data_IF_528445187861
#
_entry.id   IF_528445187861
#
_cell.length_a   1.000
_cell.length_b   1.000
_cell.length_c   1.000
_cell.angle_alpha   90.00
_cell.angle_beta   90.00
_cell.angle_gamma   90.00
#
_symmetry.space_group_name_H-M   'P 1'
#
loop_
_entity.id
_entity.type
_entity.pdbx_description
1 polymer ?
#
# COMPACT_ATOMS: atom_id res chain seq x y z
N UNK A 1 -5.92 -5.56 17.73
CA UNK A 1 -5.09 -4.66 17.71
C UNK A 1 -3.37 -5.28 17.37
N UNK A 2 -2.73 -5.32 16.35
CA UNK A 2 -1.40 -6.14 15.97
C UNK A 2 -0.16 -5.55 17.10
N UNK A 3 0.47 -6.68 17.69
CA UNK A 3 1.74 -6.90 18.79
C UNK A 3 2.64 -5.30 18.12
N UNK A 4 3.12 -5.33 16.78
CA UNK A 4 4.31 -4.73 16.12
C UNK A 4 3.71 -2.98 16.08
N UNK A 5 3.02 -2.25 16.62
CA UNK A 5 2.78 -1.19 16.33
C UNK A 5 1.22 -0.58 16.99
N UNK A 6 1.18 -1.18 18.66
CA UNK A 6 -0.32 -1.73 19.44
C UNK A 6 -0.88 -0.16 19.34
N UNK A 7 0.04 0.51 19.97
CA UNK A 7 -0.61 2.32 20.25
C UNK A 7 -0.69 3.30 19.01
N UNK A 8 0.33 3.50 17.95
CA UNK A 8 -0.84 4.14 17.01
C UNK A 8 -1.58 3.16 16.14
N UNK A 9 -1.83 1.69 16.33
CA UNK A 9 -3.07 1.07 15.73
C UNK A 9 -4.14 2.03 16.41
N UNK A 10 -3.83 1.77 17.91
CA UNK A 10 -4.96 1.80 18.48
C UNK A 10 -5.86 3.32 18.36
N UNK A 11 -4.85 4.39 18.46
CA UNK A 11 -5.14 5.59 18.24
C UNK A 11 -5.24 6.33 16.92
N UNK A 12 -4.99 5.61 15.98
CA UNK A 12 -5.59 5.83 14.47
C UNK A 12 -7.42 5.06 13.90
N UNK A 13 -7.60 3.56 14.83
CA UNK A 13 -8.75 3.28 14.55
C UNK A 13 -9.73 3.83 15.57
N UNK A 14 -9.40 4.24 16.89
CA UNK A 14 -10.11 5.19 18.15
C UNK A 14 -10.24 6.54 16.92
N UNK A 15 -9.56 7.20 16.32
CA UNK A 15 -9.58 8.70 15.61
C UNK A 15 -10.49 8.55 14.73
N UNK A 16 -10.44 7.54 13.51
CA UNK A 16 -11.36 7.38 12.64
C UNK A 16 -12.61 7.06 12.92
N UNK A 17 -12.99 6.00 14.26
CA UNK A 17 -14.28 5.26 14.90
C UNK A 17 -15.24 7.26 15.17
N UNK A 18 -14.45 7.87 16.03
CA UNK A 18 -14.64 8.90 16.78
C UNK A 18 -15.05 10.04 15.52
N UNK A 19 -14.74 9.77 14.80
CA UNK A 19 -14.64 11.12 13.83
C UNK A 19 -16.05 10.72 12.77
N UNK A 20 -16.21 9.39 12.96
CA UNK A 20 -17.71 9.05 12.34
C UNK A 20 -18.70 8.85 12.94
N UNK A 21 -18.61 9.20 14.47
CA UNK A 21 -19.29 9.14 15.57
C UNK A 21 -19.32 7.47 15.70
N UNK A 22 -18.93 6.66 15.33
CA UNK A 22 -19.30 4.98 15.73
C UNK A 22 -18.46 4.93 17.13
N UNK A 23 -18.79 4.84 17.85
CA UNK A 23 -18.08 4.04 19.39
C UNK A 23 -17.37 2.39 18.61
N UNK A 24 -16.18 2.38 19.59
CA UNK A 24 -15.13 1.63 19.22
C UNK A 24 -14.80 0.37 20.74
N UNK A 25 -14.93 -1.14 20.43
CA UNK A 25 -14.26 -1.89 21.21
C UNK A 25 -13.32 -2.58 20.97
N UNK A 26 -12.01 -2.02 21.84
CA UNK A 26 -10.63 -3.00 21.01
C UNK A 26 -10.91 -4.25 21.67
N UNK A 27 -9.88 -4.82 20.90
CA UNK A 27 -9.50 -6.10 21.24
C UNK A 27 -8.07 -6.55 21.24
N UNK A 28 -7.14 -6.04 21.99
CA UNK A 28 -5.63 -6.46 22.36
C UNK A 28 -4.89 -7.21 22.22
N UNK A 29 -4.02 -7.50 21.31
CA UNK A 29 -3.19 -8.85 21.58
C UNK A 29 -2.30 -8.57 23.25
N UNK A 30 -2.44 -10.11 23.65
CA UNK A 30 -2.21 -10.01 25.30
C UNK A 30 -0.64 -9.37 25.43
N UNK A 31 0.27 -10.14 24.45
CA UNK A 31 1.59 -9.05 25.05
C UNK A 31 1.58 -7.77 24.96
N UNK A 32 0.57 -7.04 23.96
CA UNK A 32 0.61 -5.57 23.82
C UNK A 32 -0.21 -4.91 24.77
N UNK A 33 -1.50 -5.61 25.44
CA UNK A 33 -2.65 -5.15 26.08
C UNK A 33 -2.17 -3.56 27.06
N UNK A 34 -1.43 -3.62 27.81
CA UNK A 34 -0.90 -2.70 28.46
C UNK A 34 -0.71 -1.85 27.65
N UNK A 35 0.01 -1.53 26.72
CA UNK A 35 0.43 -0.38 25.65
C UNK A 35 -0.87 0.23 24.95
N UNK A 36 -1.70 -0.74 24.39
CA UNK A 36 -2.74 -0.79 23.47
C UNK A 36 -4.10 -0.21 24.42
N UNK A 37 -4.03 -0.74 25.33
CA UNK A 37 -5.19 0.27 26.45
C UNK A 37 -4.87 1.77 27.20
N UNK A 38 -3.62 1.68 27.21
CA UNK A 38 -3.00 3.40 27.85
C UNK A 38 -3.12 3.85 26.63
N UNK A 39 -3.06 3.49 25.90
CA UNK A 39 -3.07 4.38 24.05
C UNK A 39 -4.58 4.70 23.81
N UNK A 40 -5.61 4.11 24.08
CA UNK A 40 -6.84 4.08 24.22
C UNK A 40 -7.84 5.04 25.15
N UNK A 41 -7.18 4.86 26.38
CA UNK A 41 -7.44 5.51 27.38
C UNK A 41 -6.97 7.50 27.47
N UNK A 42 -5.90 7.79 26.80
CA UNK A 42 -5.47 8.65 26.51
C UNK A 42 -6.52 9.66 25.08
N UNK A 43 -6.76 8.66 24.83
CA UNK A 43 -8.14 9.45 23.71
C UNK A 43 -9.35 9.36 24.03
N UNK A 44 -9.78 8.43 25.01
CA UNK A 44 -10.93 8.59 25.43
C UNK A 44 -11.05 9.32 26.65
N UNK A 45 -9.95 10.01 27.59
CA UNK A 45 -10.34 11.05 28.19
C UNK A 45 -10.01 12.55 27.84
N UNK A 46 -9.44 12.67 25.97
CA UNK A 46 -9.34 13.83 25.49
C UNK A 46 -10.75 13.82 24.67
N UNK A 47 -11.47 12.78 24.89
CA UNK A 47 -12.83 12.49 23.70
C UNK A 47 -13.97 13.26 24.94
N UNK A 48 -13.90 12.79 25.73
CA UNK A 48 -14.70 13.18 27.17
C UNK A 48 -14.72 14.31 27.38
N UNK A 49 -13.59 14.70 27.71
CA UNK A 49 -13.04 16.40 28.02
C UNK A 49 -13.50 17.13 26.76
N UNK A 50 -13.61 16.62 26.04
CA UNK A 50 -14.18 17.90 24.56
C UNK A 50 -16.00 17.64 24.28
N UNK A 51 -16.51 16.76 25.29
CA UNK A 51 -17.71 16.39 25.52
C UNK A 51 -18.29 15.23 24.61
N UNK A 52 -17.40 14.25 24.43
CA UNK A 52 -18.02 12.85 23.92
C UNK A 52 -18.49 12.32 25.14
N UNK A 53 -19.82 10.65 24.71
CA UNK A 53 -20.05 10.53 25.72
C UNK A 53 -18.60 9.20 26.42
N UNK A 54 -19.29 9.02 27.67
CA UNK A 54 -18.19 8.35 28.83
C UNK A 54 -18.98 7.02 27.71
N UNK A 55 -17.25 6.10 27.72
CA UNK A 55 -17.76 4.46 26.94
C UNK A 55 -18.23 4.09 25.62
N UNK A 56 -17.69 5.54 24.93
CA UNK A 56 -17.63 5.53 23.42
C UNK A 56 -16.21 4.87 22.87
N UNK A 57 -15.46 4.75 23.66
CA UNK A 57 -13.82 3.52 23.36
C UNK A 57 -14.24 2.44 24.79
N UNK A 58 -13.93 1.57 24.93
CA UNK A 58 -13.81 0.01 25.32
C UNK A 58 -12.82 -0.87 25.03
N UNK A 59 -12.30 -1.69 25.59
CA UNK A 59 -11.70 -2.71 25.79
C UNK A 59 -11.54 -3.22 26.44
N UNK A 60 -10.92 -5.03 26.06
CA UNK A 60 -10.67 -6.39 26.51
C UNK A 60 -9.76 -6.15 27.36
N UNK A 61 -9.63 -6.25 29.06
CA UNK A 61 -8.72 -6.18 29.65
C UNK A 61 -7.99 -7.51 29.91
N UNK A 62 -9.41 -8.60 29.65
CA UNK A 62 -8.87 -10.00 29.89
C UNK A 62 -8.67 -10.79 28.61
N UNK A 63 -7.59 -10.56 27.72
CA UNK A 63 -7.57 -10.54 26.38
C UNK A 63 -7.77 -12.05 25.94
N UNK A 64 -9.28 -12.81 25.77
CA UNK A 64 -8.67 -14.10 24.88
C UNK A 64 -9.21 -14.37 24.04
N UNK A 65 -9.24 -15.56 23.15
CA UNK A 65 -9.77 -15.84 22.02
C UNK A 65 -11.07 -15.66 21.73
N UNK A 66 -11.88 -16.57 22.78
CA UNK A 66 -13.50 -16.69 22.99
C UNK A 66 -13.88 -15.15 22.75
N UNK A 67 -12.93 -14.09 24.04
CA UNK A 67 -14.09 -12.24 24.01
C UNK A 67 -14.08 -11.94 23.02
N UNK A 68 -12.08 -12.27 21.80
CA UNK A 68 -12.08 -11.76 20.71
C UNK A 68 -13.51 -11.97 19.52
N UNK A 69 -13.79 -13.11 19.55
CA UNK A 69 -14.50 -13.62 18.74
C UNK A 69 -16.23 -13.36 19.05
N UNK A 70 -16.14 -13.03 20.30
CA UNK A 70 -17.77 -12.41 20.91
C UNK A 70 -17.89 -11.27 20.20
N UNK A 71 -16.32 -10.20 20.52
CA UNK A 71 -17.00 -8.85 20.09
C UNK A 71 -16.91 -8.78 18.18
N UNK A 72 -16.58 -9.77 17.84
CA UNK A 72 -16.74 -9.95 16.48
C UNK A 72 -18.00 -10.48 15.57
N UNK A 73 -18.73 -11.15 16.96
CA UNK A 73 -20.19 -11.81 16.32
C UNK A 73 -20.94 -10.63 16.66
N UNK A 74 -20.67 -9.71 17.47
CA UNK A 74 -21.74 -8.72 17.72
C UNK A 74 -21.24 -7.34 17.48
N UNK A 75 -20.09 -6.98 16.90
CA UNK A 75 -19.80 -5.76 16.18
C UNK A 75 -20.30 -5.70 14.75
N UNK A 76 -21.20 -4.56 14.42
CA UNK A 76 -21.80 -3.97 13.17
C UNK A 76 -20.62 -4.08 12.10
N UNK A 77 -19.13 -3.42 12.26
CA UNK A 77 -18.55 -3.74 11.64
C UNK A 77 -16.91 -3.94 12.40
N UNK A 78 -15.55 -4.53 11.54
CA UNK A 78 -14.56 -5.03 12.15
C UNK A 78 -13.43 -4.46 11.20
N UNK A 79 -12.82 -3.56 12.35
CA UNK A 79 -10.97 -3.38 11.75
C UNK A 79 -9.95 -4.39 12.47
N UNK A 80 -9.87 -5.30 11.18
CA UNK A 80 -8.70 -6.36 11.49
C UNK A 80 -7.34 -5.67 11.14
N UNK A 81 -6.12 -6.16 12.11
CA UNK A 81 -4.83 -5.78 11.62
C UNK A 81 -4.36 -6.86 12.56
N UNK A 82 -3.46 -7.60 11.51
CA UNK A 82 -2.99 -8.68 12.22
C UNK A 82 -1.84 -9.74 11.25
N UNK A 83 -1.86 -10.49 11.94
CA UNK A 83 -1.28 -12.10 11.32
C UNK A 83 -2.34 -12.61 10.40
N UNK A 84 -2.29 -13.27 9.25
CA UNK A 84 -3.19 -14.34 8.70
C UNK A 84 -4.69 -14.78 9.01
N UNK A 85 -3.92 -15.25 10.32
CA UNK A 85 -5.19 -15.87 10.96
C UNK A 85 -6.16 -15.07 11.79
N UNK A 86 -5.72 -13.79 12.26
CA UNK A 86 -6.74 -13.17 12.79
C UNK A 86 -7.22 -12.84 11.24
N UNK A 87 -7.11 -12.33 10.23
CA UNK A 87 -7.35 -11.75 9.20
C UNK A 87 -8.67 -12.92 9.06
N UNK A 88 -8.60 -13.82 8.60
CA UNK A 88 -9.26 -15.46 8.44
C UNK A 88 -10.38 -15.22 9.29
N UNK A 89 -9.97 -15.06 10.44
CA UNK A 89 -11.12 -14.85 11.62
C UNK A 89 -12.15 -14.03 11.32
N UNK A 90 -11.60 -12.65 11.27
CA UNK A 90 -12.59 -11.37 10.94
C UNK A 90 -13.19 -11.65 9.56
N UNK A 91 -12.85 -11.97 8.81
CA UNK A 91 -13.77 -12.12 7.42
C UNK A 91 -14.63 -13.40 7.77
N UNK A 92 -14.25 -14.74 8.17
CA UNK A 92 -15.61 -15.37 8.91
C UNK A 92 -16.01 -15.49 9.38
N UNK A 93 -16.21 -13.88 10.26
CA UNK A 93 -17.55 -13.98 11.75
C UNK A 93 -18.54 -13.68 10.99
N UNK A 94 -18.83 -13.37 9.84
CA UNK A 94 -20.28 -13.63 8.59
C UNK A 94 -20.70 -11.62 9.46
N UNK A 95 -19.58 -10.82 9.90
CA UNK A 95 -19.98 -9.56 9.94
C UNK A 95 -18.91 -8.91 8.51
N UNK A 96 -19.03 -7.47 8.34
CA UNK A 96 -18.34 -6.82 7.41
C UNK A 96 -16.98 -6.29 8.15
N UNK A 97 -16.00 -6.95 7.73
CA UNK A 97 -15.17 -7.13 8.22
C UNK A 97 -13.83 -5.98 6.90
N UNK A 98 -13.15 -5.05 7.59
CA UNK A 98 -11.57 -4.38 6.79
C UNK A 98 -10.51 -5.20 7.48
N UNK A 99 -10.02 -6.46 6.84
CA UNK A 99 -8.96 -6.77 7.56
C UNK A 99 -7.92 -6.44 6.43
N UNK A 100 -6.71 -6.78 7.08
CA UNK A 100 -5.35 -6.21 5.83
C UNK A 100 -4.15 -6.93 7.21
N UNK A 101 -3.80 -8.11 6.19
CA UNK A 101 -2.50 -9.14 6.67
C UNK A 101 -1.17 -8.40 6.18
N UNK A 102 -0.14 -9.59 6.20
CA UNK A 102 1.00 -9.40 5.87
C UNK A 102 1.80 -8.72 4.51
N UNK A 103 2.94 -8.67 4.59
CA UNK A 103 3.44 -7.89 3.32
C UNK A 103 4.79 -8.25 3.01
N UNK A 104 5.41 -8.48 1.81
CA UNK A 104 6.83 -8.68 1.70
C UNK A 104 7.22 -7.96 0.65
N UNK A 105 7.02 -6.11 1.03
CA UNK A 105 7.21 -4.91 0.18
C UNK A 105 9.02 -5.35 -0.45
N UNK A 106 9.14 -5.67 -1.71
CA UNK A 106 10.05 -5.48 -2.75
C UNK A 106 10.73 -4.03 -3.21
N UNK A 107 11.84 -3.89 -3.57
CA UNK A 107 12.44 -2.67 -3.95
C UNK A 107 13.54 -2.71 -5.10
N UNK A 108 13.14 -2.09 -6.33
CA UNK A 108 14.14 -2.19 -7.23
C UNK A 108 15.22 -1.04 -7.20
N UNK A 109 16.27 -1.01 -7.31
CA UNK A 109 16.60 0.19 -7.56
C UNK A 109 17.71 -0.22 -9.22
N UNK A 110 17.17 0.93 -9.87
CA UNK A 110 17.56 0.79 -11.42
C UNK A 110 18.64 1.34 -11.83
N UNK A 111 19.43 1.63 -12.72
CA UNK A 111 20.35 1.73 -13.04
C UNK A 111 20.36 3.08 -13.23
N UNK A 112 19.05 4.01 -13.90
CA UNK A 112 18.97 5.36 -13.91
C UNK A 112 18.48 6.18 -12.81
N UNK A 113 18.47 5.08 -11.70
CA UNK A 113 18.08 5.80 -10.15
C UNK A 113 18.79 6.86 -9.34
N UNK A 114 18.85 8.03 -8.98
CA UNK A 114 19.78 8.31 -7.79
C UNK A 114 20.08 7.46 -6.52
N UNK A 115 20.70 6.61 -7.19
CA UNK A 115 21.27 5.87 -5.73
C UNK A 115 21.42 5.82 -4.48
N UNK A 116 22.05 7.11 -4.29
CA UNK A 116 22.32 7.87 -3.25
C UNK A 116 21.00 8.36 -2.15
N UNK A 117 19.54 9.14 -3.11
CA UNK A 117 18.88 9.29 -2.67
C UNK A 117 17.73 8.17 -2.12
N UNK A 118 17.85 6.39 -3.14
CA UNK A 118 17.13 5.71 -2.88
C UNK A 118 18.02 4.83 -2.12
N UNK A 119 19.19 4.84 -1.52
CA UNK A 119 19.79 3.70 -0.23
C UNK A 119 19.56 4.78 0.77
N UNK A 120 19.32 6.00 0.97
CA UNK A 120 18.94 6.77 2.17
C UNK A 120 17.18 6.27 2.40
N UNK A 121 16.90 6.71 1.52
CA UNK A 121 14.96 6.73 1.90
C UNK A 121 14.88 5.30 2.11
N UNK A 122 15.64 3.92 1.29
CA UNK A 122 15.47 2.47 1.76
C UNK A 122 16.04 2.81 3.19
N UNK A 123 17.37 2.50 4.03
CA UNK A 123 17.67 2.72 5.06
C UNK A 123 16.59 3.88 6.36
N UNK A 124 16.36 4.84 5.52
CA UNK A 124 15.20 5.87 6.90
C UNK A 124 14.11 5.03 6.83
N UNK A 125 12.98 4.61 5.67
CA UNK A 125 12.12 3.39 5.63
C UNK A 125 12.47 2.13 6.63
N UNK A 126 14.05 1.37 6.37
CA UNK A 126 14.02 0.01 7.28
C UNK A 126 14.51 0.21 8.85
N UNK A 127 14.10 1.57 8.90
CA UNK A 127 14.81 1.78 10.30
C UNK A 127 13.87 2.78 11.10
N UNK A 128 12.96 3.14 10.29
CA UNK A 128 11.75 3.42 11.18
C UNK A 128 10.71 2.23 11.57
N UNK A 129 10.70 3.01 13.11
CA UNK A 129 10.20 1.73 14.20
C UNK A 129 10.89 0.15 14.09
N UNK A 130 12.13 0.57 13.70
CA UNK A 130 12.76 -0.92 13.52
C UNK A 130 12.50 -1.81 12.62
N UNK A 131 11.85 -1.43 11.98
CA UNK A 131 11.40 -2.27 10.50
C UNK A 131 10.24 -3.15 10.69
N UNK A 132 9.42 -2.50 11.58
CA UNK A 132 7.91 -3.72 11.95
C UNK A 132 6.72 -2.23 10.95
N UNK A 133 7.21 -1.64 10.25
CA UNK A 133 5.61 -1.34 9.67
C UNK A 133 6.10 -2.34 8.56
N UNK A 134 4.34 -3.14 8.49
CA UNK A 134 3.77 -4.00 7.02
C UNK A 134 4.40 -3.62 6.01
N UNK A 135 4.66 -2.62 5.33
CA UNK A 135 5.13 -1.77 4.06
C UNK A 135 6.90 -1.62 3.96
N UNK A 136 7.47 -2.00 4.79
CA UNK A 136 8.37 -1.37 5.49
C UNK A 136 9.57 -2.59 4.19
N UNK A 137 10.38 -2.28 3.89
CA UNK A 137 11.14 -2.91 2.43
C UNK A 137 11.48 -3.81 3.42
N UNK A 138 11.62 -5.67 2.21
CA UNK A 138 12.01 -6.89 3.34
C UNK A 138 13.51 -6.81 2.05
N UNK A 139 13.36 -6.49 1.26
CA UNK A 139 14.66 -6.83 -0.03
C UNK A 139 14.18 -5.69 -0.90
N UNK A 140 15.92 -5.68 -1.39
CA UNK A 140 16.19 -4.76 -2.42
C UNK A 140 17.01 -5.63 -3.71
N UNK A 141 16.00 -5.52 -4.85
CA UNK A 141 17.14 -5.56 -5.76
C UNK A 141 17.59 -4.73 -7.09
N UNK A 142 19.14 -5.03 -6.81
CA UNK A 142 19.85 -3.68 -7.71
C UNK A 142 20.01 -4.62 -8.73
N UNK A 143 20.13 -2.89 -9.82
CA UNK A 143 20.90 -3.70 -10.98
C UNK A 143 22.45 -4.13 -11.38
N UNK A 144 22.80 -4.59 -12.01
CA UNK A 144 24.32 -5.37 -11.82
C UNK A 144 25.33 -4.14 -12.05
N UNK A 145 24.76 -3.50 -13.09
CA UNK A 145 25.40 -1.82 -13.30
C UNK A 145 25.71 -0.59 -11.88
N UNK A 146 25.13 -0.43 -11.14
CA UNK A 146 24.90 0.20 -9.64
C UNK A 146 24.96 -0.61 -8.52
N UNK A 147 25.28 -1.85 -8.65
CA UNK A 147 25.01 -2.90 -7.52
C UNK A 147 26.63 -2.08 -6.62
N UNK A 148 27.34 -2.09 -7.02
CA UNK A 148 28.47 -1.88 -5.77
C UNK A 148 28.51 -0.47 -5.98
N UNK A 149 27.91 0.24 -5.82
CA UNK A 149 27.57 1.68 -5.96
C UNK A 149 26.63 1.71 -4.66
N UNK A 150 25.76 0.86 -5.02
CA UNK A 150 24.75 0.72 -3.97
C UNK A 150 25.11 0.44 -2.52
N UNK A 151 25.95 -0.96 -2.81
CA UNK A 151 27.08 -1.61 -1.75
C UNK A 151 27.56 -0.91 -0.90
N UNK A 152 28.33 0.22 -1.17
CA UNK A 152 29.24 1.21 -0.81
C UNK A 152 28.72 2.09 0.10
N UNK A 153 27.34 2.88 -0.67
CA UNK A 153 26.47 3.59 0.13
C UNK A 153 25.90 3.04 1.26
N UNK A 154 25.21 1.78 1.16
CA UNK A 154 24.67 1.05 2.34
C UNK A 154 25.53 1.02 3.22
N UNK A 155 26.62 0.81 2.87
CA UNK A 155 28.35 0.31 4.17
C UNK A 155 28.59 1.49 4.64
N UNK A 156 28.63 2.80 3.64
CA UNK A 156 28.80 4.05 3.88
C UNK A 156 27.50 4.42 5.14
N UNK A 157 27.08 4.09 5.04
CA UNK A 157 25.52 5.00 5.72
C UNK A 157 25.24 3.82 7.21
N UNK A 158 26.20 3.02 7.37
CA UNK A 158 26.32 2.22 9.14
C UNK A 158 25.32 0.51 8.26
N UNK A 159 25.10 -0.09 7.55
CA UNK A 159 24.43 -0.76 7.09
C UNK A 159 25.51 -2.14 6.97
N UNK A 160 25.44 -3.19 7.77
CA UNK A 160 26.21 -4.26 8.06
C UNK A 160 26.18 -4.96 6.79
N UNK A 161 26.94 -5.68 6.01
CA UNK A 161 27.01 -6.97 4.77
C UNK A 161 27.34 -8.43 6.07
N UNK A 162 26.38 -8.71 5.70
CA UNK A 162 26.42 -10.28 6.52
C UNK A 162 27.56 -11.03 5.83
N UNK A 163 28.72 -11.72 6.45
CA UNK A 163 29.87 -12.25 5.81
C UNK A 163 29.15 -13.63 4.82
N UNK A 164 29.63 -14.14 3.99
CA UNK A 164 28.90 -15.52 3.46
C UNK A 164 29.35 -16.87 4.01
N UNK A 165 28.36 -17.63 4.04
CA UNK A 165 28.95 -18.62 5.29
C UNK A 165 28.48 -18.36 6.61
N UNK A 166 29.23 -18.74 7.47
CA UNK A 166 28.42 -18.74 9.02
C UNK A 166 27.86 -17.33 9.54
N UNK A 167 28.33 -16.58 9.36
CA UNK A 167 27.74 -15.14 9.58
C UNK A 167 26.11 -15.37 8.57
N UNK A 168 26.10 -15.10 7.62
CA UNK A 168 24.54 -15.42 6.91
C UNK A 168 23.57 -16.48 7.23
N UNK A 169 24.08 -17.38 7.63
CA UNK A 169 23.35 -18.57 7.75
C UNK A 169 22.92 -18.66 9.66
N UNK A 170 23.92 -17.85 10.26
CA UNK A 170 23.66 -17.77 11.54
C UNK A 170 22.07 -16.99 11.80
N UNK A 171 22.41 -16.16 11.15
CA UNK A 171 20.81 -14.72 10.75
C UNK A 171 19.59 -15.46 10.19
N UNK A 172 20.11 -16.37 8.85
CA UNK A 172 18.91 -17.18 8.17
C UNK A 172 18.59 -18.07 9.57
N UNK A 173 19.02 -18.66 10.25
CA UNK A 173 18.36 -19.80 11.18
C UNK A 173 17.70 -18.68 12.57
N UNK A 174 18.64 -17.86 12.54
CA UNK A 174 17.55 -16.45 13.75
C UNK A 174 16.40 -15.80 13.22
N UNK A 175 15.86 -15.83 11.85
CA UNK A 175 14.77 -14.83 11.53
C UNK A 175 13.91 -15.58 11.02
N UNK A 176 13.85 -17.24 10.70
CA UNK A 176 13.07 -17.80 10.68
C UNK A 176 13.04 -19.15 11.05
N UNK A 177 12.14 -19.89 11.83
CA UNK A 177 11.99 -20.74 13.01
C UNK A 177 10.88 -21.56 12.64
N UNK A 178 11.37 -22.84 11.84
CA UNK A 178 10.19 -23.93 11.59
C UNK A 178 9.24 -23.72 10.51
N UNK A 179 9.58 -22.76 9.97
CA UNK A 179 9.30 -22.09 9.05
C UNK A 179 8.26 -20.60 9.38
N UNK A 180 8.32 -19.95 10.33
CA UNK A 180 8.00 -18.98 10.68
C UNK A 180 8.77 -17.94 10.98
N UNK A 181 8.12 -16.85 11.32
CA UNK A 181 9.21 -15.23 11.61
C UNK A 181 9.47 -15.70 13.07
N UNK A 182 10.19 -15.39 13.71
CA UNK A 182 10.90 -15.58 14.77
C UNK A 182 10.44 -14.54 15.86
N UNK A 183 9.44 -14.84 16.81
CA UNK A 183 8.69 -14.08 17.54
C UNK A 183 9.60 -13.03 18.40
N UNK A 184 10.75 -13.30 18.42
CA UNK A 184 11.76 -12.41 19.43
C UNK A 184 12.65 -11.47 18.72
N UNK A 185 12.52 -11.39 16.99
CA UNK A 185 12.86 -10.03 16.28
C UNK A 185 12.16 -8.98 16.41
N UNK A 186 11.10 -9.03 15.71
CA UNK A 186 10.36 -8.17 15.74
C UNK A 186 10.39 -6.83 17.05
N UNK A 187 10.79 -5.57 16.28
CA UNK A 187 11.10 -4.19 16.87
C UNK A 187 12.10 -4.09 17.92
N UNK A 188 13.40 -5.20 17.45
CA UNK A 188 14.76 -5.07 17.79
C UNK A 188 15.74 -4.16 16.96
N UNK A 189 16.49 -3.95 17.24
CA UNK A 189 17.52 -3.06 17.10
C UNK A 189 18.76 -4.22 15.78
N UNK A 190 19.00 -4.13 14.63
CA UNK A 190 20.03 -4.95 14.05
C UNK A 190 21.13 -5.14 14.95
N UNK A 191 21.72 -5.09 15.88
CA UNK A 191 22.38 -5.15 16.46
C UNK A 191 22.12 -6.35 17.25
N UNK A 192 20.84 -6.12 18.31
CA UNK A 192 20.22 -7.12 18.96
C UNK A 192 19.71 -8.00 17.88
N UNK A 193 19.55 -8.14 17.24
CA UNK A 193 19.34 -9.27 16.13
C UNK A 193 20.48 -9.92 15.48
N UNK A 194 21.97 -9.41 15.34
CA UNK A 194 22.99 -9.93 15.32
C UNK A 194 23.77 -10.31 16.93
N UNK A 195 23.48 -10.05 17.24
CA UNK A 195 23.49 -10.58 19.02
C UNK A 195 23.10 -12.34 19.63
N UNK A 196 21.81 -12.11 18.58
CA UNK A 196 20.98 -13.57 18.97
C UNK A 196 21.45 -14.20 18.20
N UNK A 197 21.97 -13.57 16.64
CA UNK A 197 22.28 -14.96 15.67
C UNK A 197 23.78 -15.32 16.20
N UNK A 198 24.44 -14.48 17.53
CA UNK A 198 26.12 -15.06 17.58
C UNK A 198 27.10 -14.20 16.75
N UNK A 199 26.60 -13.11 15.68
CA UNK A 199 27.15 -12.57 15.18
C UNK A 199 27.74 -11.33 15.57
N UNK A 200 28.66 -10.84 15.71
CA UNK A 200 29.69 -9.01 16.01
C UNK A 200 29.75 -8.43 15.00
N UNK A 201 28.78 -7.05 15.11
CA UNK A 201 28.54 -6.13 14.41
C UNK A 201 28.38 -4.85 15.45
N UNK A 202 29.33 -4.02 14.62
CA UNK A 202 28.52 -2.57 15.34
C UNK A 202 27.39 -2.36 15.73
N UNK A 203 27.54 -1.37 17.20
CA UNK A 203 26.42 -1.21 17.91
C UNK A 203 25.48 -0.50 16.96
N UNK A 204 25.61 0.52 16.88
CA UNK A 204 25.14 1.66 15.59
C UNK A 204 24.97 1.23 14.78
N UNK A 205 25.18 -0.47 14.16
CA UNK A 205 24.83 -0.98 12.87
C UNK A 205 23.11 -0.57 12.72
N UNK A 206 22.80 0.07 11.63
CA UNK A 206 21.42 0.03 11.02
C UNK A 206 20.56 -0.61 10.68
N UNK A 207 21.34 -1.77 9.92
CA UNK A 207 20.75 -2.49 8.85
C UNK A 207 21.63 -3.91 8.73
N UNK A 208 21.25 -5.32 9.06
CA UNK A 208 21.56 -6.56 8.22
C UNK A 208 21.71 -6.64 7.33
N UNK A 209 21.92 -7.00 6.01
CA UNK A 209 22.12 -6.83 4.79
C UNK A 209 22.72 -8.18 4.48
N UNK A 210 21.63 -9.52 4.28
CA UNK A 210 22.05 -10.69 3.45
C UNK A 210 22.02 -10.21 1.91
N UNK A 211 23.71 -10.48 1.05
CA UNK A 211 22.98 -10.64 -0.02
C UNK A 211 22.97 -12.39 -0.28
N UNK A 212 21.94 -12.29 -1.14
CA UNK A 212 21.30 -13.91 -1.53
C UNK A 212 20.88 -13.61 -3.00
N UNK A 213 20.91 -15.08 -3.21
CA UNK A 213 20.31 -15.51 -5.19
C UNK A 213 19.00 -15.86 -5.06
N UNK A 214 18.64 -16.67 -4.24
CA UNK A 214 17.54 -17.41 -4.13
C UNK A 214 16.38 -16.02 -3.84
N UNK A 215 14.90 -15.92 -4.90
CA UNK A 215 14.02 -15.67 -4.18
C UNK A 215 13.08 -16.78 -4.01
N UNK A 216 12.87 -17.51 -3.94
CA UNK A 216 12.65 -18.58 -3.27
C UNK A 216 11.84 -18.72 -1.77
N UNK A 217 10.71 -18.91 -1.62
CA UNK A 217 10.27 -19.02 -0.12
C UNK A 217 11.04 -20.00 0.86
N UNK A 218 12.08 -21.10 0.50
CA UNK A 218 12.85 -21.81 1.22
C UNK A 218 14.16 -21.56 1.47
N UNK A 219 14.05 -20.02 1.36
CA UNK A 219 15.57 -18.88 1.21
C UNK A 219 14.86 -18.51 2.63
N UNK A 220 15.32 -17.97 3.70
CA UNK A 220 14.47 -17.54 4.87
C UNK A 220 14.87 -15.63 4.67
N UNK A 221 15.56 -15.04 3.96
CA UNK A 221 15.51 -13.89 3.69
C UNK A 221 14.80 -13.61 2.75
N UNK A 222 14.46 -14.70 1.98
CA UNK A 222 13.04 -14.14 0.57
C UNK A 222 11.38 -14.11 1.86
N UNK A 223 11.55 -13.84 3.15
CA UNK A 223 10.07 -13.72 3.88
C UNK A 223 10.42 -12.17 4.15
N UNK A 224 9.18 -11.93 5.17
CA UNK A 224 8.94 -10.87 5.76
C UNK A 224 9.24 -10.54 7.22
N UNK A 225 10.12 -9.85 7.79
CA UNK A 225 11.14 -9.92 8.48
C UNK A 225 10.53 -9.00 9.87
N UNK A 226 10.10 -8.27 9.41
CA UNK A 226 9.41 -7.25 10.72
C UNK A 226 10.57 -6.49 11.47
N UNK A 227 11.30 -6.23 11.08
CA UNK A 227 12.66 -5.94 11.48
C UNK A 227 14.04 -5.29 10.39
N UNK A 228 14.96 -4.64 11.31
CA UNK A 228 15.84 -4.32 10.10
C UNK A 228 17.15 -5.06 9.35
N UNK A 229 16.71 -6.37 8.76
CA UNK A 229 17.07 -7.09 8.37
C UNK A 229 16.55 -7.20 6.70
N UNK A 230 17.85 -6.87 6.17
CA UNK A 230 17.08 -6.90 4.68
C UNK A 230 18.15 -7.92 3.41
N UNK A 231 17.16 -8.36 2.67
CA UNK A 231 17.81 -9.32 1.81
C UNK A 231 18.34 -8.33 0.72
N UNK A 232 19.04 -8.99 0.29
CA UNK A 232 19.77 -7.69 -1.31
C UNK A 232 20.55 -9.03 -2.61
N UNK A 233 19.71 -8.40 -3.68
CA UNK A 233 19.24 -9.32 -5.10
C UNK A 233 20.44 -8.35 -6.04
N UNK A 234 20.97 -9.36 -6.68
CA UNK A 234 21.73 -8.26 -7.88
C UNK A 234 20.52 -8.94 -9.04
N UNK A 235 20.04 -7.75 -10.15
CA UNK A 235 20.14 -8.30 -11.26
C UNK A 235 20.44 -7.49 -12.68
N UNK A 236 20.48 -9.05 -13.50
CA UNK A 236 21.44 -8.33 -14.73
C UNK A 236 20.31 -7.22 -15.84
N UNK A 237 19.07 -7.59 -15.66
CA UNK A 237 18.49 -6.41 -16.60
C UNK A 237 16.91 -5.93 -15.48
N UNK A 238 16.45 -4.85 -16.21
CA UNK A 238 15.22 -4.65 -15.45
C UNK A 238 13.98 -5.52 -15.21
N UNK A 239 13.85 -5.98 -16.59
CA UNK A 239 12.77 -7.11 -16.54
C UNK A 239 13.20 -8.52 -15.73
N UNK A 240 14.81 -9.19 -15.66
CA UNK A 240 15.27 -9.94 -14.36
C UNK A 240 14.46 -9.33 -13.18
N UNK A 241 15.16 -7.88 -12.77
CA UNK A 241 15.05 -7.73 -10.91
C UNK A 241 12.97 -7.52 -11.04
N UNK A 242 12.23 -7.43 -12.41
CA UNK A 242 10.95 -7.28 -11.99
C UNK A 242 10.40 -8.45 -11.72
N UNK A 243 10.64 -10.03 -12.24
CA UNK A 243 10.59 -11.20 -11.90
C UNK A 243 10.75 -11.35 -10.33
N UNK A 244 12.27 -10.91 -9.91
CA UNK A 244 12.31 -11.43 -8.65
C UNK A 244 11.50 -10.63 -7.68
N UNK A 245 10.88 -9.48 -8.07
CA UNK A 245 9.94 -8.89 -7.29
C UNK A 245 8.69 -9.15 -7.19
N UNK A 246 8.53 -9.64 -8.41
CA UNK A 246 6.97 -10.40 -8.51
C UNK A 246 7.09 -11.67 -8.01
N UNK A 247 7.93 -12.24 -8.15
CA UNK A 247 8.34 -13.78 -7.23
C UNK A 247 7.70 -13.51 -5.85
N UNK A 248 8.95 -12.98 -4.82
CA UNK A 248 8.76 -12.08 -3.73
C UNK A 248 7.58 -11.71 -3.30
N UNK A 249 6.59 -10.88 -3.90
CA UNK A 249 5.50 -10.44 -3.57
C UNK A 249 4.41 -11.97 -3.75
N UNK A 250 4.73 -12.92 -4.61
CA UNK A 250 3.71 -14.01 -5.12
C UNK A 250 3.68 -14.87 -3.78
N UNK A 251 4.80 -15.16 -3.28
CA UNK A 251 5.18 -16.22 -2.36
C UNK A 251 4.91 -15.58 -1.20
N UNK A 252 5.46 -14.41 -1.16
CA UNK A 252 5.03 -13.57 0.92
C UNK A 252 3.72 -12.92 1.05
N UNK A 253 2.61 -13.05 -0.17
CA UNK A 253 1.57 -12.43 -0.08
C UNK A 253 1.25 -11.33 -1.12
N UNK A 254 0.03 -11.06 -1.85
CA UNK A 254 -0.39 -10.62 -3.12
C UNK A 254 -1.05 -8.79 -2.20
N UNK A 255 -0.98 -7.80 -2.79
CA UNK A 255 -1.81 -6.72 -3.12
C UNK A 255 -1.70 -5.61 -2.09
N UNK A 256 -0.25 -5.76 -0.99
CA UNK A 256 0.55 -4.86 -0.12
C UNK A 256 0.95 -3.75 -0.48
N UNK A 257 2.81 -3.73 -0.87
CA UNK A 257 3.25 -2.89 -1.17
C UNK A 257 4.05 -2.94 -2.45
N UNK A 258 4.96 -2.52 -3.37
CA UNK A 258 6.22 -2.37 -3.80
C UNK A 258 6.92 -0.84 -4.12
N UNK A 259 7.90 -0.96 -4.49
CA UNK A 259 8.20 0.24 -4.54
C UNK A 259 9.86 -0.02 -5.88
N UNK A 260 10.47 1.41 -6.27
CA UNK A 260 10.99 1.50 -7.66
C UNK A 260 11.52 2.73 -7.65
N UNK A 261 13.00 2.59 -7.35
CA UNK A 261 13.71 4.11 -7.53
C UNK A 261 14.16 3.90 -8.78
N UNK A 262 13.89 4.96 -9.89
CA UNK A 262 14.23 4.98 -10.85
C UNK A 262 14.48 6.86 -11.73
N UNK A 263 15.07 6.93 -13.27
CA UNK A 263 14.97 8.49 -12.99
C UNK A 263 13.57 8.92 -13.86
N UNK A 264 12.29 9.44 -13.05
CA UNK A 264 11.70 9.89 -13.32
C UNK A 264 11.01 10.08 -14.68
N UNK A 265 12.10 10.41 -15.44
CA UNK A 265 11.86 10.41 -17.25
C UNK A 265 11.62 8.75 -18.01
N UNK A 266 11.94 7.54 -17.48
CA UNK A 266 11.68 6.53 -17.57
C UNK A 266 10.42 5.91 -17.39
N UNK A 267 9.31 6.34 -17.97
CA UNK A 267 7.67 5.66 -18.09
C UNK A 267 7.73 4.46 -18.55
N UNK A 268 8.30 4.03 -19.10
CA UNK A 268 7.99 2.69 -19.97
C UNK A 268 8.54 1.77 -18.48
N UNK A 269 9.60 1.84 -17.72
CA UNK A 269 10.03 1.22 -16.89
C UNK A 269 9.10 1.49 -15.34
N UNK A 270 8.77 2.74 -15.50
CA UNK A 270 7.50 2.79 -14.42
C UNK A 270 6.44 2.22 -14.61
N UNK A 271 5.96 2.34 -15.57
CA UNK A 271 4.88 1.13 -16.41
C UNK A 271 4.89 -0.58 -16.30
N UNK A 272 6.12 -0.61 -16.68
CA UNK A 272 6.21 -2.14 -16.70
C UNK A 272 5.79 -2.22 -14.90
N UNK A 273 6.92 -2.02 -14.44
CA UNK A 273 6.45 -2.10 -12.62
C UNK A 273 5.17 -1.79 -12.27
N UNK A 274 4.04 -1.17 -12.73
CA UNK A 274 3.42 -1.39 -11.48
C UNK A 274 2.10 -1.96 -12.66
N UNK A 275 2.59 -2.38 -14.09
CA UNK A 275 2.06 -3.25 -14.15
C UNK A 275 2.12 -4.59 -14.03
N UNK A 276 3.32 -4.88 -13.51
CA UNK A 276 4.05 -6.50 -12.93
C UNK A 276 3.53 -6.70 -11.62
N UNK A 277 3.49 -5.90 -10.76
CA UNK A 277 3.42 -5.45 -9.48
C UNK A 277 1.43 -5.85 -8.75
N UNK A 278 1.89 -7.03 -8.24
CA UNK A 278 0.25 -7.01 -7.68
C UNK A 278 -0.04 -6.39 -6.05
N UNK A 279 0.15 -5.29 -6.48
CA UNK A 279 0.22 -4.81 -4.75
C UNK A 279 -0.73 -3.59 -4.86
N UNK A 280 -1.30 -3.20 -3.59
CA UNK A 280 -2.40 -2.18 -3.87
C UNK A 280 -1.45 -0.75 -3.68
N UNK A 281 -0.51 -0.73 -3.07
CA UNK A 281 0.88 0.57 -3.06
C UNK A 281 1.83 0.10 -4.18
N UNK A 282 2.18 1.53 -5.17
CA UNK A 282 3.39 1.19 -6.00
C UNK A 282 3.84 2.69 -5.60
N UNK A 283 5.29 2.47 -5.05
CA UNK A 283 5.82 3.64 -4.59
C UNK A 283 7.08 3.94 -5.71
N UNK A 284 7.15 5.02 -6.05
CA UNK A 284 8.60 5.92 -6.76
C UNK A 284 8.70 6.28 -6.58
N UNK A 285 10.34 6.53 -6.04
CA UNK A 285 11.37 7.34 -5.83
C UNK A 285 11.12 7.79 -3.92
N UNK A 286 10.15 6.59 -3.56
CA UNK A 286 9.66 6.94 -1.82
C UNK A 286 9.72 6.20 -0.76
N UNK A 287 10.09 6.36 0.26
CA UNK A 287 10.42 5.08 1.00
C UNK A 287 9.01 4.25 1.54
N UNK A 288 9.35 3.32 1.59
CA UNK A 288 8.15 2.17 1.12
C UNK A 288 7.51 2.76 2.57
N UNK A 289 7.87 2.17 3.73
CA UNK A 289 7.01 2.76 5.24
C UNK A 289 6.27 3.71 4.91
N UNK A 290 7.50 5.09 5.10
CA UNK A 290 6.07 6.64 5.13
C UNK A 290 5.27 6.77 3.93
N UNK A 291 5.74 6.26 2.64
CA UNK A 291 4.85 6.24 1.55
C UNK A 291 3.64 5.30 1.70
N UNK A 292 3.79 4.01 2.60
CA UNK A 292 2.99 2.99 2.48
C UNK A 292 1.43 3.96 2.81
N UNK A 293 2.17 4.02 4.58
CA UNK A 293 1.00 4.31 5.44
C UNK A 293 -0.05 6.38 5.11
N UNK A 294 1.20 6.50 4.14
CA UNK A 294 0.44 7.57 3.82
C UNK A 294 0.99 8.96 4.87
N UNK A 295 1.77 9.63 3.46
CA UNK A 295 2.74 10.72 4.30
C UNK A 295 2.40 12.24 3.58
N UNK A 296 3.94 12.62 3.81
CA UNK A 296 4.31 13.81 3.19
C UNK A 296 4.69 13.79 2.10
N UNK A 297 5.26 12.61 1.51
CA UNK A 297 6.07 12.63 0.30
C UNK A 297 5.15 12.63 -0.96
N UNK A 298 4.05 12.04 -1.14
CA UNK A 298 3.25 11.99 -2.21
C UNK A 298 1.32 12.63 -2.10
N UNK A 299 1.49 12.48 -0.62
CA UNK A 299 -0.27 12.87 -1.00
C UNK A 299 -1.45 12.23 -1.21
N UNK A 300 -0.72 11.52 -2.43
CA UNK A 300 -2.06 10.25 -3.07
C UNK A 300 -2.78 9.48 -1.97
N UNK A 301 -2.10 8.87 -1.08
CA UNK A 301 -2.33 8.05 -0.34
C UNK A 301 -2.73 8.21 0.92
N UNK A 302 -4.31 8.60 1.86
CA UNK A 302 -4.66 8.73 3.02
C UNK A 302 -3.72 8.05 3.80
N UNK A 303 -3.25 8.85 5.15
CA UNK A 303 -2.47 8.57 6.49
C UNK A 303 -3.44 7.52 6.62
N UNK A 304 -2.84 6.11 7.27
CA UNK A 304 -3.73 4.81 7.57
C UNK A 304 -2.65 3.70 8.47
N UNK A 305 -2.93 3.24 9.45
CA UNK A 305 -2.28 2.32 10.01
C UNK A 305 -2.94 0.47 9.41
N UNK A 306 -4.28 0.81 8.27
CA UNK A 306 -5.08 -0.01 7.84
C UNK A 306 -4.88 -0.55 6.44
N UNK A 307 -3.84 -1.15 6.29
CA UNK A 307 -3.44 -0.98 4.39
C UNK A 307 -3.93 -2.42 3.86
N UNK A 308 -5.30 -1.86 3.15
CA UNK A 308 -5.75 -2.74 2.15
C UNK A 308 -4.77 -3.55 1.21
N UNK A 309 -5.30 -4.72 1.14
CA UNK A 309 -4.66 -5.21 0.07
C UNK A 309 -5.52 -5.86 -1.05
N UNK A 310 -6.67 -5.64 -1.09
CA UNK A 310 -7.38 -5.65 -2.59
C UNK A 310 -7.80 -7.10 -2.24
N UNK A 311 -8.80 -7.83 -3.52
CA UNK A 311 -8.88 -9.14 -3.29
C UNK A 311 -7.85 -9.79 -3.75
N UNK A 312 -6.49 -9.08 -4.22
CA UNK A 312 -5.20 -10.04 -4.51
C UNK A 312 -4.74 -10.66 -3.13
N UNK A 313 -5.09 -9.63 -2.10
CA UNK A 313 -4.52 -9.99 -0.38
C UNK A 313 -6.01 -10.91 0.36
N UNK A 314 -6.76 -11.10 -0.39
CA UNK A 314 -8.07 -11.66 -0.27
C UNK A 314 -8.85 -10.57 0.98
N UNK A 315 -8.58 -9.30 0.32
CA UNK A 315 -9.12 -8.01 1.63
C UNK A 315 -10.62 -7.85 1.22
N UNK A 316 -11.42 -7.17 1.26
CA UNK A 316 -12.32 -6.49 1.25
C UNK A 316 -12.15 -4.67 0.42
N UNK A 317 -11.06 -4.37 0.70
CA UNK A 317 -10.36 -3.03 0.40
C UNK A 317 -8.90 -3.10 -0.04
N UNK A 318 -8.66 -2.80 -1.06
CA UNK A 318 -7.64 -2.23 -1.96
C UNK A 318 -6.91 -1.06 -1.28
N UNK A 319 -7.40 0.05 -0.95
CA UNK A 319 -6.60 1.53 -0.28
C UNK A 319 -6.56 1.41 1.29
N UNK A 320 -6.07 2.50 1.47
CA UNK A 320 -5.69 2.95 2.66
C UNK A 320 -7.02 3.43 3.65
N UNK A 321 -7.18 2.26 4.84
CA UNK A 321 -8.54 2.47 5.27
C UNK A 321 -8.73 4.16 6.11
N UNK A 322 -9.49 4.82 5.92
CA UNK A 322 -10.03 5.84 6.66
C UNK A 322 -11.64 5.99 6.75
N UNK A 323 -11.87 7.19 7.26
CA UNK A 323 -13.11 7.94 7.54
C UNK A 323 -13.90 7.05 6.59
N UNK A 324 -13.43 7.41 5.37
CA UNK A 324 -14.90 6.99 4.45
C UNK A 324 -15.64 5.73 4.35
N UNK A 325 -14.93 4.73 5.00
CA UNK A 325 -15.14 3.17 4.93
C UNK A 325 -15.73 3.25 6.16
N UNK A 326 -16.41 4.02 6.97
CA UNK A 326 -16.84 3.57 8.57
C UNK A 326 -18.53 4.23 8.21
N UNK A 327 -19.14 5.03 7.46
CA UNK A 327 -19.25 6.07 6.91
C UNK A 327 -20.57 4.59 5.90
N UNK A 328 -22.41 5.10 6.16
CA UNK A 328 -23.16 4.38 5.45
C UNK A 328 -23.31 5.34 4.47
N UNK A 329 -23.64 6.08 3.57
CA UNK A 329 -23.77 6.51 1.98
C UNK A 329 -25.37 6.10 2.14
N UNK A 330 -26.23 7.11 2.14
CA UNK A 330 -27.41 7.14 1.74
C UNK A 330 -27.80 8.21 0.41
N UNK A 331 -28.29 7.53 -0.21
CA UNK A 331 -28.76 7.67 -1.60
C UNK A 331 -30.30 8.19 -1.61
N UNK A 332 -31.12 9.63 -1.75
CA UNK A 332 -31.88 10.17 -1.88
C UNK A 332 -32.21 10.04 -3.50
N UNK A 333 -33.31 9.80 -3.97
CA UNK A 333 -33.65 9.89 -5.08
C UNK A 333 -35.01 10.32 -5.35
N UNK A 334 -35.60 11.26 -5.90
CA UNK A 334 -36.68 11.70 -6.03
C UNK A 334 -37.03 11.88 -7.50
N UNK A 335 -38.59 11.56 -7.91
CA UNK A 335 -39.02 10.96 -9.07
C UNK A 335 -39.17 12.40 -9.43
N UNK A 336 -38.67 13.03 -10.76
CA UNK A 336 -39.26 14.28 -11.01
C UNK A 336 -40.56 13.95 -12.44
N UNK A 337 -41.36 14.23 -11.79
CA UNK A 337 -42.65 13.85 -12.92
C UNK A 337 -42.94 14.88 -13.61
N UNK A 338 -42.97 15.94 -13.43
CA UNK A 338 -43.60 17.31 -14.05
C UNK A 338 -41.97 17.97 -14.73
N UNK A 339 -40.97 17.36 -14.66
CA UNK A 339 -39.82 18.02 -15.39
C UNK A 339 -39.56 17.49 -16.66
N UNK A 340 -39.85 18.23 -17.80
CA UNK A 340 -39.42 18.18 -19.16
C UNK A 340 -37.62 18.95 -18.56
N UNK A 341 -37.32 17.93 -19.06
CA UNK A 341 -35.47 18.59 -19.30
C UNK A 341 -35.12 17.92 -20.54
N UNK A 342 -34.14 18.92 -21.35
CA UNK A 342 -33.79 18.48 -22.70
C UNK A 342 -32.15 18.33 -22.48
N UNK A 343 -31.79 17.53 -23.21
CA UNK A 343 -30.38 18.24 -23.33
C UNK A 343 -30.04 18.35 -24.89
N UNK A 344 -29.13 19.38 -24.91
CA UNK A 344 -28.52 19.86 -25.78
C UNK A 344 -27.13 19.15 -26.33
N UNK A 345 -26.99 19.10 -27.19
CA UNK A 345 -25.28 18.49 -27.61
C UNK A 345 -24.56 19.78 -26.71
N UNK A 346 -22.99 19.82 -26.64
CA UNK A 346 -22.28 20.33 -26.12
C UNK A 346 -21.83 21.65 -26.73
N UNK A 347 -22.24 21.39 -28.19
CA UNK A 347 -22.28 22.62 -29.30
C UNK A 347 -23.47 22.82 -30.24
N UNK A 348 -24.03 23.61 -30.43
CA UNK A 348 -24.59 23.56 -31.40
C UNK A 348 -24.64 25.12 -32.74
N UNK A 349 -24.49 25.12 -33.94
CA UNK A 349 -24.21 25.76 -34.77
C UNK A 349 -25.48 26.38 -34.96
N UNK A 350 -25.99 27.79 -35.01
CA UNK A 350 -27.22 27.87 -35.25
C UNK A 350 -27.31 29.36 -36.08
N UNK A 351 -26.37 29.97 -37.57
CA UNK A 351 -26.86 30.64 -38.14
C UNK A 351 -26.81 30.18 -39.09
N UNK A 352 -27.15 31.05 -40.80
CA UNK A 352 -27.29 30.92 -41.98
C UNK A 352 -25.24 31.09 -42.36
N UNK A 353 -24.72 30.37 -43.21
CA UNK A 353 -23.26 29.68 -43.30
C UNK A 353 -22.35 29.76 -42.24
N UNK A 354 -22.91 29.04 -41.05
CA UNK A 354 -22.33 28.07 -39.90
C UNK A 354 -21.49 26.80 -40.26
N UNK A 355 -22.31 26.18 -41.43
CA UNK A 355 -21.89 24.65 -41.72
C UNK A 355 -20.34 24.68 -42.28
N UNK A 356 -19.44 25.33 -42.96
CA UNK A 356 -18.32 25.43 -42.88
C UNK A 356 -17.28 25.60 -42.18
N UNK A 357 -17.58 26.19 -40.66
CA UNK A 357 -17.31 26.36 -39.71
C UNK A 357 -17.21 25.46 -38.72
N UNK A 358 -18.68 25.26 -38.66
CA UNK A 358 -18.74 23.84 -38.04
C UNK A 358 -17.58 22.58 -38.36
N UNK A 359 -17.56 22.41 -39.95
CA UNK A 359 -16.90 21.18 -40.68
C UNK A 359 -15.32 21.63 -39.88
N UNK A 360 -15.15 22.63 -39.94
CA UNK A 360 -13.43 22.93 -39.48
C UNK A 360 -12.90 22.39 -38.15
N UNK A 361 -14.40 22.88 -37.36
CA UNK A 361 -13.93 22.73 -36.15
C UNK A 361 -13.72 21.22 -35.27
N UNK A 362 -14.72 20.26 -36.42
CA UNK A 362 -14.21 19.13 -36.02
C UNK A 362 -12.79 18.29 -36.53
N UNK A 363 -12.15 18.98 -37.12
CA UNK A 363 -11.14 18.22 -37.88
C UNK A 363 -9.66 19.17 -36.41
N UNK A 364 -9.68 20.72 -36.80
CA UNK A 364 -8.93 21.15 -36.29
C UNK A 364 -9.01 21.20 -34.73
N UNK A 365 -9.71 20.96 -34.03
CA UNK A 365 -10.11 22.12 -32.40
C UNK A 365 -11.10 20.48 -32.12
N UNK A 366 -11.43 19.42 -32.62
CA UNK A 366 -11.98 18.60 -32.09
C UNK A 366 -11.57 17.34 -32.20
N UNK A 367 -10.42 17.55 -33.22
CA UNK A 367 -9.81 16.33 -33.96
C UNK A 367 -10.64 14.96 -34.00
N UNK A 368 -11.46 15.19 -34.72
CA UNK A 368 -12.18 13.80 -35.05
C UNK A 368 -12.32 13.59 -36.42
N UNK A 369 -11.52 12.08 -36.82
CA UNK A 369 -11.49 12.06 -38.04
C UNK A 369 -12.58 11.13 -39.17
N UNK A 370 -13.99 10.90 -38.40
CA UNK A 370 -15.36 10.46 -38.62
C UNK A 370 -16.34 11.16 -38.19
N UNK A 371 -17.52 11.21 -39.10
CA UNK A 371 -18.56 11.67 -38.44
C UNK A 371 -20.29 11.01 -39.19
N UNK A 372 -20.85 11.18 -37.97
CA UNK A 372 -22.09 10.45 -38.52
C UNK A 372 -23.22 11.11 -38.89
N UNK A 373 -23.71 11.50 -39.76
CA UNK A 373 -24.69 12.45 -39.98
C UNK A 373 -26.07 11.66 -40.02
N UNK A 374 -26.63 12.69 -38.99
CA UNK A 374 -28.37 12.03 -38.70
C UNK A 374 -29.36 13.63 -39.65
N UNK A 375 -30.20 12.32 -40.39
CA UNK A 375 -30.78 13.30 -41.12
C UNK A 375 -31.91 13.12 -42.00
N UNK A 376 -33.18 13.91 -42.10
CA UNK A 376 -34.43 13.15 -42.67
C UNK A 376 -34.61 13.19 -44.35
N UNK A 377 -34.64 12.68 -44.60
CA UNK A 377 -35.43 12.16 -46.32
C UNK A 377 -35.55 13.63 -46.81
N UNK A 378 -36.41 14.27 -47.08
CA UNK A 378 -36.10 15.77 -47.68
C UNK A 378 -34.99 16.34 -47.55
N UNK A 379 -34.40 16.53 -46.44
CA UNK A 379 -32.82 17.14 -46.52
C UNK A 379 -32.04 16.59 -46.86
N UNK A 380 -31.72 15.03 -46.85
CA UNK A 380 -30.82 14.42 -47.56
C UNK A 380 -31.11 14.32 -49.25
N UNK A 381 -32.51 14.18 -50.14
CA UNK A 381 -32.30 13.69 -51.22
C UNK A 381 -32.33 15.54 -51.83
N UNK A 382 -32.88 16.57 -51.12
CA UNK A 382 -32.59 17.94 -52.18
C UNK A 382 -30.84 18.45 -51.95
N UNK A 383 -30.60 17.29 -51.33
CA UNK A 383 -28.69 17.83 -51.30
C UNK A 383 -28.56 18.73 -50.34
N UNK A 384 -28.97 18.61 -49.06
CA UNK A 384 -28.85 20.09 -48.04
C UNK A 384 -27.38 19.43 -47.22
N UNK A 385 -27.25 17.76 -47.30
CA UNK A 385 -25.93 17.16 -46.56
C UNK A 385 -24.87 17.42 -47.27
N UNK A 386 -24.57 17.54 -48.64
CA UNK A 386 -23.84 17.36 -49.81
C UNK A 386 -22.19 17.94 -49.43
N UNK A 387 -22.44 18.97 -48.87
CA UNK A 387 -21.62 19.95 -48.59
C UNK A 387 -20.66 19.43 -47.45
N UNK A 388 -21.70 18.59 -46.34
CA UNK A 388 -20.87 18.15 -44.99
C UNK A 388 -20.06 16.91 -45.66
N UNK A 389 -20.91 16.13 -46.60
CA UNK A 389 -20.35 14.86 -47.44
C UNK A 389 -19.19 15.13 -47.95
N UNK A 390 -18.88 16.21 -49.26
CA UNK A 390 -17.71 16.52 -49.83
C UNK A 390 -16.87 17.36 -48.93
N UNK A 391 -17.02 17.66 -47.68
CA UNK A 391 -15.95 18.39 -46.73
C UNK A 391 -15.34 17.18 -46.40
N UNK A 392 -16.13 15.90 -45.51
CA UNK A 392 -15.46 14.96 -44.90
C UNK A 392 -14.75 13.42 -45.83
N UNK A 393 -15.17 13.63 -46.83
CA UNK A 393 -14.46 13.02 -47.56
C UNK A 393 -12.81 13.37 -47.87
#
# INVERSE_FOLDING_TARGET
>A
IPTTNPTSTAIFKTLISLKTRNAIIISPHPRAKAATIAAAKVVLDAAVKAGAPEGIIGWIDAPSLELTNTVMRDADIILATGGPGMVKAAYSSGKPALGVGAGNTPVIIDDTADVRMAVNSIIHSKTFDNGMICASEQSVTVLESVYEQAKKEFAYRGCYFLKPGKELDAVRKTIIINGALNSKIPGKSAYEIAKLAGVNVPEDTKILIGEVESVDIAEEFAHEKLSPVLAMYKAKTFDEALDKAAQLVADGGYGHTSSLYVHPAEKEKIQKHYEAMKTCRVLINTPASQGGIGDLYNFKLAPSLTLGCGSWGGNSVSENVGVKHLLNVKTVAERRENMLWFRTPEKVYFKKGCMPVALDELGTVMHKKKAFIVTDTFLYKNGYTKAIEDKLD
#
